data_IF_435112640124
#
_entry.id   IF_435112640124
#
_cell.length_a   1.000
_cell.length_b   1.000
_cell.length_c   1.000
_cell.angle_alpha   90.00
_cell.angle_beta   90.00
_cell.angle_gamma   90.00
#
_symmetry.space_group_name_H-M   'P 1'
#
loop_
_entity.id
_entity.type
_entity.pdbx_description
1 polymer ?
#
# COMPACT_ATOMS: atom_id res chain seq x y z
N UNK A 1 -13.50 15.04 -7.95
CA UNK A 1 -12.44 15.53 -6.89
C UNK A 1 -12.13 13.93 -6.18
N UNK A 2 -11.54 13.16 -6.81
CA UNK A 2 -11.36 11.85 -6.25
C UNK A 2 -9.86 11.96 -5.82
N UNK A 3 -9.70 12.48 -4.50
CA UNK A 3 -8.06 12.90 -4.46
C UNK A 3 -7.71 11.61 -3.09
N UNK A 4 -7.95 10.36 -3.63
CA UNK A 4 -7.04 9.46 -2.63
C UNK A 4 -7.44 8.02 -3.63
N UNK A 5 -6.85 6.99 -2.75
CA UNK A 5 -6.67 5.37 -3.34
C UNK A 5 -8.43 5.15 -2.73
N UNK A 6 -8.63 4.21 -3.77
CA UNK A 6 -9.64 3.55 -3.78
C UNK A 6 -9.64 2.35 -2.57
N UNK A 7 -10.91 1.81 -2.31
CA UNK A 7 -10.70 0.20 -1.78
C UNK A 7 -9.98 -0.84 -2.55
N UNK A 8 -8.88 -1.76 -2.42
CA UNK A 8 -7.91 -2.69 -3.14
C UNK A 8 -6.80 -2.04 -3.72
N UNK A 9 -6.22 -0.88 -3.67
CA UNK A 9 -5.39 -0.11 -3.88
C UNK A 9 -4.30 -0.85 -3.71
N UNK A 10 -4.12 -1.69 -3.02
CA UNK A 10 -2.70 -2.47 -2.93
C UNK A 10 -2.83 -4.05 -3.88
N UNK A 11 -3.98 -4.01 -4.64
CA UNK A 11 -4.51 -5.38 -5.42
C UNK A 11 -4.17 -5.39 -6.94
N UNK A 12 -2.86 -5.45 -7.38
CA UNK A 12 -2.42 -5.36 -8.38
C UNK A 12 -3.13 -6.58 -9.60
N UNK A 13 -3.92 -6.91 -8.98
CA UNK A 13 -4.65 -7.86 -10.38
C UNK A 13 -6.00 -7.17 -10.92
N UNK A 14 -6.37 -5.61 -10.05
CA UNK A 14 -7.78 -5.31 -9.90
C UNK A 14 -7.52 -3.78 -10.87
N UNK A 15 -7.96 -2.93 -11.27
CA UNK A 15 -8.44 -1.82 -11.84
C UNK A 15 -7.91 -0.65 -11.01
N UNK A 16 -7.71 -0.99 -9.72
CA UNK A 16 -7.97 -0.09 -8.49
C UNK A 16 -6.50 -0.02 -8.45
N UNK A 17 -5.32 -1.09 -8.71
CA UNK A 17 -4.30 -0.90 -8.19
C UNK A 17 -3.44 0.60 -8.25
N UNK A 18 -3.19 0.92 -7.47
CA UNK A 18 -2.03 2.24 -7.01
C UNK A 18 -1.03 2.05 -7.02
N UNK A 19 0.24 1.71 -7.88
CA UNK A 19 1.48 1.34 -7.76
C UNK A 19 2.17 2.10 -6.58
N UNK A 20 2.07 4.03 -6.50
CA UNK A 20 3.00 4.48 -5.46
C UNK A 20 2.17 4.32 -4.35
N UNK A 21 0.52 4.36 -4.17
CA UNK A 21 0.26 4.11 -2.55
C UNK A 21 0.70 2.22 -2.13
N UNK A 22 0.27 1.67 -3.01
CA UNK A 22 1.05 0.03 -2.66
C UNK A 22 2.11 0.17 -2.16
N UNK A 23 3.37 0.45 -2.92
CA UNK A 23 4.75 0.85 -2.36
C UNK A 23 4.86 1.48 -1.37
N UNK A 24 4.32 2.71 -0.94
CA UNK A 24 4.41 3.33 -0.17
C UNK A 24 3.83 2.77 1.44
N UNK A 25 2.54 1.80 1.34
CA UNK A 25 2.18 0.75 2.36
C UNK A 25 2.77 -0.24 2.29
N UNK A 26 3.52 -0.98 1.43
CA UNK A 26 4.35 -1.88 1.61
C UNK A 26 5.87 -1.63 2.50
N UNK A 27 6.36 -0.44 2.20
CA UNK A 27 7.54 -0.28 2.87
C UNK A 27 7.62 0.00 4.53
N UNK A 28 6.13 0.90 4.69
CA UNK A 28 6.06 1.04 6.14
C UNK A 28 5.56 -0.29 6.63
N UNK A 29 4.68 -1.43 6.13
CA UNK A 29 4.32 -2.56 6.75
C UNK A 29 5.49 -3.07 7.00
N UNK A 30 6.82 -3.15 5.92
CA UNK A 30 7.69 -3.88 6.59
C UNK A 30 8.76 -3.27 7.76
N UNK A 31 8.75 -1.99 7.52
CA UNK A 31 9.58 -1.18 9.01
C UNK A 31 8.77 -1.07 10.32
N UNK A 32 7.56 -1.38 10.16
CA UNK A 32 6.83 -1.86 11.22
C UNK A 32 7.35 -2.99 12.18
N UNK A 33 7.30 -4.18 11.06
CA UNK A 33 7.81 -5.56 11.33
C UNK A 33 9.45 -5.58 11.76
N UNK A 34 10.13 -4.97 11.01
CA UNK A 34 11.39 -5.06 11.18
C UNK A 34 11.87 -4.07 13.06
N UNK A 35 11.03 -3.12 13.12
CA UNK A 35 10.98 -2.43 14.68
C UNK A 35 10.28 -3.38 15.77
N UNK A 36 9.50 -4.11 15.58
CA UNK A 36 8.52 -4.82 16.44
C UNK A 36 9.03 -6.73 16.72
N UNK A 37 9.02 -6.96 15.61
CA UNK A 37 9.61 -8.62 15.47
C UNK A 37 10.47 -8.89 14.94
N UNK A 38 11.61 -8.27 14.95
CA UNK A 38 13.33 -8.47 14.09
C UNK A 38 14.38 -8.96 16.05
#
# INVERSE_FOLDING_TARGET
PDAGTQHGFNNDTTPRYDAAAAQQSWDRTVAFFKANLA
#
